data_IF_090127922440
#
_entry.id   IF_090127922440
#
_cell.length_a   1.000
_cell.length_b   1.000
_cell.length_c   1.000
_cell.angle_alpha   90.00
_cell.angle_beta   90.00
_cell.angle_gamma   90.00
#
_symmetry.space_group_name_H-M   'P 1'
#
loop_
_entity.id
_entity.type
_entity.pdbx_description
1 polymer ?
#
# COMPACT_ATOMS: atom_id res chain seq x y z
N UNK A 1 -4.35 7.11 -12.02
CA UNK A 1 -4.53 8.73 -11.74
C UNK A 1 -3.96 8.65 -10.50
N UNK A 2 -2.87 9.32 -9.89
CA UNK A 2 -2.94 9.33 -7.88
C UNK A 2 -3.12 10.56 -7.41
N UNK A 3 -3.54 10.23 -6.27
CA UNK A 3 -3.81 11.81 -5.18
C UNK A 3 -2.78 11.46 -4.24
N UNK A 4 -1.32 13.14 -3.87
CA UNK A 4 -0.86 12.83 -2.81
C UNK A 4 -1.85 12.81 -1.44
N UNK A 5 -1.27 12.56 -0.47
CA UNK A 5 -2.58 11.96 0.87
C UNK A 5 -1.78 12.39 2.04
N UNK A 6 -1.38 13.31 3.23
CA UNK A 6 -0.61 13.58 4.45
C UNK A 6 -0.72 12.23 5.16
N UNK A 7 -2.19 11.60 5.50
CA UNK A 7 -1.96 10.85 6.32
C UNK A 7 -3.59 9.61 5.60
N UNK A 8 -3.11 8.56 4.77
CA UNK A 8 -3.36 7.72 3.57
C UNK A 8 -4.37 6.74 4.88
N UNK A 9 -4.10 6.22 6.20
CA UNK A 9 -4.65 5.41 6.88
C UNK A 9 -6.12 5.95 7.63
N UNK A 10 -6.09 7.16 8.06
CA UNK A 10 -7.32 7.85 8.36
C UNK A 10 -8.34 8.67 6.88
N UNK A 11 -7.60 8.79 5.92
CA UNK A 11 -8.00 9.13 4.80
C UNK A 11 -9.21 7.53 3.92
N UNK A 12 -8.23 6.62 4.26
CA UNK A 12 -8.25 5.52 3.30
C UNK A 12 -9.63 4.86 4.45
N UNK A 13 -9.36 4.81 5.77
CA UNK A 13 -10.61 4.54 6.53
C UNK A 13 -12.07 4.93 6.23
N UNK A 14 -11.88 5.97 6.34
CA UNK A 14 -12.71 7.81 5.93
C UNK A 14 -13.53 6.93 4.39
N UNK A 15 -12.50 6.94 3.51
CA UNK A 15 -13.64 6.33 2.18
C UNK A 15 -14.02 5.06 2.24
N UNK A 16 -13.49 3.96 2.81
CA UNK A 16 -13.82 2.81 3.40
C UNK A 16 -15.39 3.30 4.01
N UNK A 17 -15.73 3.90 4.89
CA UNK A 17 -16.56 4.60 5.45
C UNK A 17 -18.02 5.08 4.90
N UNK A 18 -17.61 5.70 3.62
CA UNK A 18 -18.24 6.92 2.34
C UNK A 18 -18.63 5.23 1.52
N UNK A 19 -18.24 4.25 1.72
CA UNK A 19 -18.52 3.07 0.57
C UNK A 19 -17.24 2.94 -0.67
N UNK A 20 -16.31 3.59 -0.73
CA UNK A 20 -15.51 3.50 -1.62
C UNK A 20 -14.54 2.01 -1.56
N UNK A 21 -14.76 1.20 -2.64
CA UNK A 21 -14.06 0.11 -2.56
C UNK A 21 -12.50 0.43 -2.82
N UNK A 22 -11.55 -0.31 -2.51
CA UNK A 22 -10.32 -1.00 -2.74
C UNK A 22 -10.06 -2.21 -3.22
N UNK A 23 -8.74 -2.35 -3.85
CA UNK A 23 -8.48 -3.38 -4.08
C UNK A 23 -7.85 -3.71 -2.60
N UNK A 24 -7.57 -5.20 -2.23
CA UNK A 24 -7.59 -6.22 -1.02
C UNK A 24 -6.41 -7.06 -1.60
N UNK A 25 -5.39 -6.57 -0.91
CA UNK A 25 -3.96 -7.39 -0.92
C UNK A 25 -4.70 -8.54 -0.21
N UNK A 26 -4.05 -9.80 -0.42
CA UNK A 26 -4.04 -11.13 0.41
C UNK A 26 -3.63 -11.13 1.56
N UNK A 27 -3.69 -11.72 2.50
CA UNK A 27 -2.81 -11.90 4.04
C UNK A 27 -1.42 -12.02 3.81
N UNK A 28 -1.08 -13.51 3.17
CA UNK A 28 0.29 -13.75 2.58
C UNK A 28 1.41 -12.08 2.20
N UNK A 29 0.64 -10.94 1.32
CA UNK A 29 1.02 -9.68 1.51
C UNK A 29 1.76 -9.24 2.91
N UNK A 30 0.93 -9.33 3.89
CA UNK A 30 1.52 -8.54 4.84
C UNK A 30 2.17 -9.48 6.21
N UNK A 31 1.87 -10.80 5.94
CA UNK A 31 3.47 -11.73 5.96
C UNK A 31 4.30 -10.98 5.69
N UNK A 32 4.68 -11.11 4.42
CA UNK A 32 6.04 -10.94 3.69
C UNK A 32 6.38 -9.76 4.02
N UNK A 33 5.31 -8.64 4.33
CA UNK A 33 5.53 -7.36 5.02
C UNK A 33 6.44 -6.61 6.18
N UNK A 34 5.86 -7.83 6.98
CA UNK A 34 6.06 -7.83 8.18
C UNK A 34 7.95 -8.33 8.80
N UNK A 35 8.02 -9.07 7.54
CA UNK A 35 9.36 -9.92 7.63
C UNK A 35 10.67 -9.03 7.02
N UNK A 36 9.90 -7.69 6.21
CA UNK A 36 11.23 -6.71 5.05
C UNK A 36 11.40 -5.55 5.80
N UNK A 37 10.09 -4.97 6.79
CA UNK A 37 10.21 -3.38 7.01
C UNK A 37 9.76 -4.02 8.65
N UNK A 38 10.64 -2.87 9.29
CA UNK A 38 10.62 -2.68 10.73
C UNK A 38 9.46 -1.73 11.48
N UNK A 39 8.19 -2.43 11.28
CA UNK A 39 6.46 -1.55 11.65
C UNK A 39 6.81 -0.43 12.61
N UNK A 40 7.33 -0.82 13.72
CA UNK A 40 7.47 0.14 14.58
C UNK A 40 8.00 0.93 14.96
N UNK A 41 9.51 1.02 13.84
CA UNK A 41 10.35 2.41 13.24
C UNK A 41 9.96 3.23 12.92
N UNK A 42 8.80 2.79 12.00
CA UNK A 42 8.40 3.48 11.02
C UNK A 42 6.46 4.23 11.44
N UNK A 43 6.46 3.62 12.43
CA UNK A 43 5.06 3.40 12.71
C UNK A 43 3.87 3.27 12.33
N UNK A 44 4.05 1.90 11.89
CA UNK A 44 3.13 1.63 10.88
C UNK A 44 2.32 0.41 11.73
N UNK A 45 1.37 0.60 11.69
CA UNK A 45 0.50 -0.42 12.26
C UNK A 45 -0.23 -1.31 10.87
N UNK A 46 0.23 -2.76 11.35
CA UNK A 46 -0.14 -3.60 10.47
C UNK A 46 -1.47 -4.09 10.14
N UNK A 47 -2.19 -4.02 11.66
CA UNK A 47 -3.42 -4.20 11.11
C UNK A 47 -4.80 -3.45 10.39
N UNK A 48 -4.28 -2.35 10.89
CA UNK A 48 -4.68 -0.95 9.65
C UNK A 48 -4.35 -0.91 8.80
N UNK A 49 -3.29 -1.48 8.32
CA UNK A 49 -2.41 -1.93 6.90
C UNK A 49 -3.17 -2.53 6.16
N UNK A 50 -3.85 -3.93 6.60
CA UNK A 50 -4.79 -5.00 6.12
C UNK A 50 -5.89 -4.53 6.51
N UNK A 51 -6.58 -4.13 7.75
CA UNK A 51 -7.76 -3.45 6.97
C UNK A 51 -8.63 -2.94 6.21
N UNK A 52 -7.35 -2.12 5.61
CA UNK A 52 -7.80 -0.36 4.84
C UNK A 52 -7.35 -1.13 3.68
N UNK A 53 -6.54 -2.42 3.16
CA UNK A 53 -5.50 -2.42 2.00
C UNK A 53 -4.56 -1.61 1.44
N UNK A 54 -3.77 -1.08 2.47
CA UNK A 54 -2.64 -0.27 2.29
C UNK A 54 -1.50 -0.91 1.74
N UNK A 55 -0.93 -0.67 0.84
CA UNK A 55 0.38 -1.54 0.79
C UNK A 55 1.87 -0.11 1.19
N UNK A 56 2.53 -1.27 1.49
CA UNK A 56 4.02 -0.21 2.03
C UNK A 56 5.12 -0.74 1.09
N UNK A 57 5.95 0.01 0.51
CA UNK A 57 7.21 -0.24 0.06
C UNK A 57 8.17 1.20 1.14
N UNK A 58 9.30 0.25 1.42
CA UNK A 58 10.53 0.62 2.15
C UNK A 58 11.91 1.59 1.15
N UNK A 59 11.68 2.54 1.27
CA UNK A 59 12.99 3.08 0.67
C UNK A 59 14.69 2.99 1.12
N UNK A 60 15.52 2.67 0.42
CA UNK A 60 16.87 2.52 1.30
C UNK A 60 17.53 3.36 0.62
N UNK A 61 18.70 4.30 1.47
CA UNK A 61 19.34 4.51 0.52
C UNK A 61 20.60 3.51 -0.03
N UNK A 62 22.07 4.27 -0.67
CA UNK A 62 23.33 2.93 -1.11
C UNK A 62 23.47 2.38 0.39
N UNK A 63 23.22 2.58 1.26
CA UNK A 63 24.15 1.72 2.35
C UNK A 63 23.23 1.05 3.06
N UNK A 64 22.08 0.89 2.53
CA UNK A 64 20.95 -0.28 3.12
C UNK A 64 20.20 0.18 3.70
N UNK A 65 20.36 1.86 4.36
CA UNK A 65 19.36 2.28 5.56
C UNK A 65 18.10 3.02 4.91
N UNK A 66 16.90 2.60 5.64
CA UNK A 66 15.70 2.48 5.51
C UNK A 66 15.52 5.07 5.69
N UNK A 67 15.44 5.58 4.59
CA UNK A 67 15.48 6.67 4.65
C UNK A 67 13.59 7.26 4.71
N UNK A 68 13.15 6.33 4.05
CA UNK A 68 11.70 6.44 3.88
C UNK A 68 10.62 5.41 3.56
N UNK A 69 9.27 5.88 2.96
CA UNK A 69 8.53 4.80 3.27
C UNK A 69 7.56 5.03 2.40
N UNK A 70 6.64 4.28 0.99
CA UNK A 70 5.72 4.51 0.44
C UNK A 70 4.55 4.40 0.27
N UNK A 71 3.73 4.24 0.98
CA UNK A 71 2.34 4.03 1.37
C UNK A 71 1.09 4.16 0.32
N UNK A 72 0.57 3.03 -0.66
CA UNK A 72 -0.33 3.44 -1.49
C UNK A 72 -1.22 2.12 -1.22
N UNK A 73 -2.25 3.30 -1.52
CA UNK A 73 -4.04 2.11 -2.11
C UNK A 73 -4.55 2.35 -3.41
N UNK A 74 -4.91 1.09 -3.91
CA UNK A 74 -5.81 1.10 -5.16
C UNK A 74 -7.32 1.25 -5.30
N UNK A 75 -8.27 2.28 -5.77
CA UNK A 75 -9.27 1.11 -5.94
C UNK A 75 -10.03 0.72 -6.49
N UNK A 76 -10.90 -0.23 -6.31
CA UNK A 76 -11.23 -1.17 -7.53
C UNK A 76 -11.65 0.01 -8.64
N UNK A 77 -11.85 -0.77 -9.96
CA UNK A 77 -12.38 0.26 -11.24
C UNK A 77 -13.61 1.01 -10.56
N UNK A 78 -13.89 2.24 -11.45
CA UNK A 78 -14.17 3.13 -10.44
C UNK A 78 -15.53 3.27 -11.61
N UNK A 79 -15.32 2.83 -12.71
CA UNK A 79 -16.16 2.34 -14.11
C UNK A 79 -16.16 0.97 -14.49
N UNK A 80 -17.19 1.00 -14.89
CA UNK A 80 -17.33 -1.04 -15.10
C UNK A 80 -16.68 -0.92 -16.68
N UNK A 81 -16.45 0.11 -17.62
CA UNK A 81 -16.02 -0.17 -18.75
C UNK A 81 -14.65 0.48 -19.22
N UNK A 82 -14.10 1.14 -18.53
CA UNK A 82 -12.81 2.03 -18.80
C UNK A 82 -11.37 1.74 -17.67
N UNK A 83 -11.68 0.37 -17.20
CA UNK A 83 -10.31 -0.06 -16.28
C UNK A 83 -9.94 1.50 -15.33
N UNK A 84 -10.68 2.53 -15.19
CA UNK A 84 -10.13 3.97 -14.82
C UNK A 84 -10.03 3.21 -12.81
N UNK A 85 -8.86 3.73 -12.43
CA UNK A 85 -8.92 3.38 -10.99
C UNK A 85 -7.80 4.53 -10.65
N UNK A 86 -8.34 5.01 -8.94
CA UNK A 86 -7.74 5.70 -8.43
C UNK A 86 -6.51 5.50 -7.77
N UNK A 87 -5.61 6.24 -7.11
CA UNK A 87 -4.80 5.86 -6.64
C UNK A 87 -4.60 6.76 -5.32
N UNK A 88 -4.25 6.14 -4.07
CA UNK A 88 -4.18 7.12 -2.93
C UNK A 88 -2.53 7.14 -2.51
N UNK A 89 -1.70 7.99 -2.42
CA UNK A 89 -0.08 8.07 -2.17
C UNK A 89 0.09 8.64 -1.05
N UNK A 90 0.90 8.36 -0.53
CA UNK A 90 1.96 9.27 0.54
C UNK A 90 2.95 8.49 0.73
N UNK A 91 4.19 9.54 1.29
CA UNK A 91 5.19 9.55 1.26
C UNK A 91 5.63 10.12 2.83
N UNK A 92 6.07 9.11 3.34
CA UNK A 92 7.03 9.56 4.17
C UNK A 92 8.22 10.06 4.49
N UNK A 93 8.60 10.81 5.47
CA UNK A 93 10.18 11.02 5.41
C UNK A 93 10.48 11.44 4.24
N UNK A 94 12.11 11.22 3.18
CA UNK A 94 12.61 11.31 2.41
C UNK A 94 11.87 10.56 1.06
N UNK A 95 10.93 9.84 0.86
CA UNK A 95 10.50 8.91 -0.12
C UNK A 95 10.17 9.51 -1.07
N UNK A 96 10.96 9.22 -2.37
CA UNK A 96 10.98 9.92 -3.75
C UNK A 96 10.08 8.84 -4.92
N UNK A 97 10.27 7.93 -4.47
CA UNK A 97 9.94 6.20 -5.20
C UNK A 97 8.61 6.49 -6.27
N UNK A 98 8.38 5.42 -7.30
CA UNK A 98 7.19 5.39 -7.87
C UNK A 98 6.45 4.98 -7.45
N UNK A 99 7.30 3.34 -6.19
CA UNK A 99 6.00 2.47 -5.71
C UNK A 99 5.66 0.92 -6.77
N UNK A 100 6.37 0.65 -7.58
CA UNK A 100 6.22 -0.11 -8.80
C UNK A 100 6.68 -1.51 -8.09
N UNK A 101 7.52 -1.39 -7.00
CA UNK A 101 7.61 -2.79 -6.06
C UNK A 101 6.56 -3.02 -4.96
N UNK A 102 5.46 -2.19 -4.95
CA UNK A 102 3.93 -2.14 -4.32
C UNK A 102 3.31 -2.74 -5.31
N UNK A 103 3.01 -2.59 -6.74
CA UNK A 103 2.22 -3.36 -7.61
C UNK A 103 2.62 -4.58 -7.16
N UNK A 104 4.15 -4.87 -7.47
CA UNK A 104 4.44 -5.86 -8.08
C UNK A 104 4.24 -6.84 -6.81
N UNK A 105 4.35 -6.31 -5.58
CA UNK A 105 4.70 -7.64 -4.58
C UNK A 105 2.81 -7.79 -4.19
N UNK A 106 2.00 -6.93 -4.47
CA UNK A 106 0.39 -6.85 -4.92
C UNK A 106 0.13 -8.33 -5.59
N UNK A 107 0.63 -8.32 -6.83
CA UNK A 107 0.87 -9.12 -7.93
C UNK A 107 1.13 -10.60 -7.19
N UNK A 108 2.39 -10.79 -6.88
CA UNK A 108 2.73 -11.96 -6.13
C UNK A 108 2.19 -12.37 -5.37
N UNK A 109 1.75 -11.72 -4.54
CA UNK A 109 0.86 -12.18 -2.91
C UNK A 109 -0.27 -12.86 -3.85
N UNK A 110 -1.35 -12.06 -4.89
CA UNK A 110 -2.34 -12.66 -5.07
C UNK A 110 -2.05 -13.86 -5.75
N UNK A 111 -0.81 -14.04 -6.99
CA UNK A 111 -0.52 -15.67 -7.81
C UNK A 111 -0.40 -16.52 -6.16
N UNK A 112 0.10 -16.11 -5.64
CA UNK A 112 0.80 -17.13 -4.22
C UNK A 112 -1.02 -17.37 -3.68
N UNK A 113 -1.52 -16.72 -3.55
CA UNK A 113 -3.18 -16.93 -3.12
C UNK A 113 -4.14 -17.42 -3.67
N UNK A 114 -3.81 -17.15 -4.82
CA UNK A 114 -4.70 -17.96 -5.72
C UNK A 114 -4.30 -20.01 -6.05
N UNK A 115 -2.75 -20.03 -5.36
CA UNK A 115 -2.08 -21.63 -5.85
C UNK A 115 -2.13 -22.37 -4.09
N UNK A 116 -3.37 -21.50 -3.07
CA UNK A 116 -3.15 -22.13 -1.61
C UNK A 116 -4.64 -22.59 -1.80
#
# INVERSE_FOLDING_TARGET
MGLAIDNIIDVAATCHQNGIKFITAPDVYYEALSQRINLKEFSLDLEKLKTTGILVDKELNNEGYQIGSLLQIFTEPLFQKDGFFMELIERRNQSTGFGENNINALWEALEISQTL
#
